data_IF_435786602754
#
_entry.id   IF_435786602754
#
_cell.length_a   1.000
_cell.length_b   1.000
_cell.length_c   1.000
_cell.angle_alpha   90.00
_cell.angle_beta   90.00
_cell.angle_gamma   90.00
#
_symmetry.space_group_name_H-M   'P 1'
#
loop_
_entity.id
_entity.type
_entity.pdbx_description
1 polymer ?
#
# COMPACT_ATOMS: atom_id res chain seq x y z
N UNK A 1 16.82 12.87 12.11
CA UNK A 1 15.22 13.86 11.26
C UNK A 1 13.91 12.74 11.71
N UNK A 2 13.23 12.70 12.15
CA UNK A 2 11.72 12.22 12.31
C UNK A 2 11.06 12.11 11.09
N UNK A 3 10.86 11.34 10.69
CA UNK A 3 9.78 10.85 9.28
C UNK A 3 8.45 10.89 9.54
N UNK A 4 7.54 11.50 9.04
CA UNK A 4 5.71 10.98 9.45
C UNK A 4 5.58 10.49 8.58
N UNK A 5 5.53 8.92 9.28
CA UNK A 5 4.53 8.00 8.37
C UNK A 5 3.85 7.46 8.66
N UNK A 6 2.52 6.46 7.45
CA UNK A 6 0.93 6.09 7.79
C UNK A 6 1.25 4.77 7.10
N UNK A 7 0.69 3.58 8.07
CA UNK A 7 1.01 2.45 7.30
C UNK A 7 -0.47 1.87 7.29
N UNK A 8 -1.58 1.42 6.13
CA UNK A 8 -2.39 0.68 6.09
C UNK A 8 -2.58 -1.00 6.07
N UNK A 9 -2.90 -1.41 6.64
CA UNK A 9 -2.39 -2.95 6.74
C UNK A 9 -3.90 -3.92 7.05
N UNK A 10 -4.06 -4.73 6.59
CA UNK A 10 -4.93 -5.59 6.84
C UNK A 10 -4.85 -6.94 7.47
N UNK A 11 -3.70 -6.67 8.16
CA UNK A 11 -2.73 -7.82 9.06
C UNK A 11 -2.43 -7.61 10.24
N UNK A 12 -2.70 -7.36 11.73
CA UNK A 12 -2.19 -6.62 12.82
C UNK A 12 -0.77 -7.08 12.90
N UNK A 13 -0.54 -8.41 12.91
CA UNK A 13 0.86 -9.12 13.12
C UNK A 13 1.88 -8.10 12.20
N UNK A 14 1.80 -8.00 10.91
CA UNK A 14 2.31 -7.48 10.08
C UNK A 14 2.59 -5.97 10.61
N UNK A 15 1.39 -5.26 10.81
CA UNK A 15 1.04 -3.63 11.34
C UNK A 15 2.38 -3.49 12.58
N UNK A 16 1.87 -4.91 13.29
CA UNK A 16 2.95 -4.25 14.98
C UNK A 16 4.39 -4.58 14.20
N UNK A 17 4.65 -5.09 13.55
CA UNK A 17 6.19 -5.64 13.01
C UNK A 17 6.18 -4.36 12.21
N UNK A 18 5.69 -3.76 11.23
CA UNK A 18 6.28 -3.02 10.79
C UNK A 18 6.16 -1.42 11.85
N UNK A 19 5.78 -0.99 12.44
CA UNK A 19 5.76 -0.05 13.38
C UNK A 19 6.52 -0.28 14.15
N UNK A 20 7.13 -1.75 15.13
CA UNK A 20 8.13 -1.61 15.86
C UNK A 20 9.90 -1.07 14.66
N UNK A 21 9.86 -1.44 13.51
CA UNK A 21 11.14 -1.16 12.57
C UNK A 21 10.86 0.38 12.57
N UNK A 22 9.77 0.69 12.27
CA UNK A 22 10.23 2.37 11.78
C UNK A 22 10.45 2.80 13.54
N UNK A 23 10.08 2.48 14.41
CA UNK A 23 10.36 2.86 15.71
C UNK A 23 11.92 3.29 15.69
N UNK A 24 12.36 1.80 15.44
CA UNK A 24 13.77 1.16 15.45
C UNK A 24 14.57 2.33 14.39
N UNK A 25 14.36 3.22 13.63
CA UNK A 25 14.66 3.67 12.43
C UNK A 25 14.36 4.99 12.52
N UNK A 26 14.04 5.62 13.53
CA UNK A 26 13.66 6.99 14.28
C UNK A 26 12.41 7.12 13.34
N UNK A 27 11.25 6.75 13.05
CA UNK A 27 10.85 7.33 12.06
C UNK A 27 9.28 7.35 12.97
N UNK A 28 8.47 8.38 13.17
CA UNK A 28 7.22 8.55 13.17
C UNK A 28 6.31 7.87 12.81
N UNK A 29 5.55 6.69 13.20
CA UNK A 29 5.06 5.99 12.64
C UNK A 29 3.79 6.05 12.95
N UNK A 30 2.37 5.79 12.69
CA UNK A 30 0.98 5.60 13.01
C UNK A 30 0.77 4.43 11.96
N UNK A 31 0.04 3.62 12.64
CA UNK A 31 -0.47 2.37 11.88
C UNK A 31 -1.94 2.54 12.39
N UNK A 32 -2.93 1.93 11.14
CA UNK A 32 -3.68 1.65 11.32
C UNK A 32 -4.72 0.16 10.30
N UNK A 33 -5.21 -0.69 11.54
CA UNK A 33 -5.47 -1.78 10.73
C UNK A 33 -7.11 -1.47 9.97
N UNK A 34 -6.70 -2.11 9.13
CA UNK A 34 -8.65 -2.32 7.79
C UNK A 34 -8.33 -3.43 7.37
N UNK A 35 -9.70 -3.66 6.61
CA UNK A 35 -9.71 -4.75 5.56
C UNK A 35 -9.30 -3.78 4.11
N UNK A 36 -8.66 -4.84 3.44
CA UNK A 36 -8.39 -4.00 2.23
C UNK A 36 -9.31 -3.25 1.45
N UNK A 37 -10.46 -3.97 1.30
CA UNK A 37 -12.00 -3.26 0.95
C UNK A 37 -12.47 -1.64 1.32
N UNK A 38 -12.16 -1.66 2.65
CA UNK A 38 -11.86 -0.66 3.16
C UNK A 38 -11.18 0.61 3.05
N UNK A 39 -10.28 0.19 2.55
CA UNK A 39 -9.13 1.23 2.25
C UNK A 39 -9.32 2.35 1.48
N UNK A 40 -9.53 2.14 0.36
CA UNK A 40 -10.08 3.29 -0.30
C UNK A 40 -11.28 3.84 -0.31
N UNK A 41 -12.46 3.56 0.72
CA UNK A 41 -12.69 4.92 1.12
C UNK A 41 -12.21 5.70 2.49
N UNK A 42 -11.31 5.11 3.29
CA UNK A 42 -10.85 5.65 4.70
C UNK A 42 -9.47 6.53 4.19
N UNK A 43 -9.21 6.20 3.35
CA UNK A 43 -7.71 6.81 2.80
C UNK A 43 -7.37 8.69 2.92
N UNK A 44 -8.56 9.13 2.25
CA UNK A 44 -8.09 10.99 2.03
C UNK A 44 -8.61 10.98 3.70
N UNK A 45 -9.60 10.96 4.15
CA UNK A 45 -9.59 11.02 5.57
C UNK A 45 -8.81 10.83 6.55
N UNK A 46 -7.82 9.94 6.43
CA UNK A 46 -6.30 9.48 7.25
C UNK A 46 -5.59 10.58 7.05
N UNK A 47 -5.43 10.75 5.70
CA UNK A 47 -4.15 11.90 4.87
C UNK A 47 -4.66 13.02 5.43
N UNK A 48 -6.19 13.51 5.47
CA UNK A 48 -6.33 14.66 5.77
C UNK A 48 -5.84 14.79 7.82
N UNK A 49 -6.14 13.37 8.12
CA UNK A 49 -6.11 14.03 9.48
C UNK A 49 -5.11 13.83 10.06
N UNK A 50 -3.76 13.01 9.62
CA UNK A 50 -2.70 13.05 9.87
C UNK A 50 -1.38 13.38 9.38
N UNK A 51 -1.50 13.91 8.17
CA UNK A 51 -0.85 14.53 6.98
C UNK A 51 0.90 14.02 6.93
N UNK A 52 0.67 12.98 6.75
CA UNK A 52 2.10 12.11 6.67
C UNK A 52 2.87 12.29 5.41
N UNK A 53 4.33 12.42 5.66
CA UNK A 53 5.11 12.66 3.85
C UNK A 53 5.49 11.23 3.64
N UNK A 54 5.04 9.82 4.07
CA UNK A 54 5.27 8.56 3.39
C UNK A 54 4.05 7.86 3.72
N UNK A 55 3.37 7.74 2.79
CA UNK A 55 2.51 6.81 3.19
C UNK A 55 2.52 4.78 2.58
N UNK A 56 2.26 3.69 3.82
CA UNK A 56 2.72 2.30 3.04
C UNK A 56 1.39 2.20 3.55
N UNK A 57 0.89 1.15 1.89
CA UNK A 57 -0.05 0.17 2.04
C UNK A 57 0.29 -0.89 1.46
N UNK A 58 0.35 -2.13 2.42
CA UNK A 58 0.40 -3.60 2.45
C UNK A 58 -0.77 -4.01 3.29
N UNK A 59 -0.93 -5.19 2.91
CA UNK A 59 -1.93 -6.30 3.35
C UNK A 59 -1.99 -7.17 2.79
N UNK A 60 -3.00 -8.44 2.40
CA UNK A 60 -3.00 -9.35 1.82
C UNK A 60 -3.26 -9.46 0.05
N UNK A 61 -2.75 -9.80 -0.29
CA UNK A 61 -3.37 -10.34 -2.12
C UNK A 61 -3.08 -11.73 -2.25
N UNK A 62 -3.58 -12.10 -3.65
CA UNK A 62 -3.04 -13.19 -4.17
C UNK A 62 -3.38 -13.55 -5.51
N UNK A 63 -2.45 -13.78 -6.72
CA UNK A 63 -2.72 -13.33 -7.90
C UNK A 63 -3.36 -15.41 -8.22
N UNK A 64 -4.69 -15.33 -8.97
CA UNK A 64 -4.76 -16.41 -9.60
C UNK A 64 -4.35 -17.00 -10.98
N UNK A 65 -3.97 -18.01 -11.13
CA UNK A 65 -3.34 -17.96 -12.10
C UNK A 65 -4.10 -19.25 -13.29
N UNK A 66 -5.12 -18.99 -12.84
CA UNK A 66 -5.80 -20.04 -13.36
C UNK A 66 -7.56 -19.36 -13.93
N UNK A 67 -7.12 -18.05 -13.63
CA UNK A 67 -8.43 -17.09 -14.32
C UNK A 67 -7.85 -16.36 -15.88
N UNK A 68 -6.55 -16.38 -15.71
CA UNK A 68 -5.85 -15.11 -16.30
C UNK A 68 -4.28 -14.93 -16.66
N UNK A 69 -4.23 -13.42 -17.38
CA UNK A 69 -3.05 -13.12 -17.13
C UNK A 69 -2.63 -12.34 -16.28
N UNK A 70 -1.18 -12.21 -15.74
CA UNK A 70 -0.44 -10.95 -14.76
C UNK A 70 -0.85 -9.92 -15.04
N UNK A 71 -1.30 -9.55 -16.53
CA UNK A 71 -1.57 -7.92 -16.81
C UNK A 71 -2.86 -7.30 -16.39
N UNK A 72 -3.66 -8.46 -16.43
CA UNK A 72 -4.91 -8.31 -15.47
C UNK A 72 -4.97 -7.73 -13.92
N UNK A 73 -5.98 -6.95 -13.65
CA UNK A 73 -5.85 -6.70 -12.43
C UNK A 73 -6.81 -7.81 -11.19
N UNK A 74 -7.93 -7.84 -12.47
CA UNK A 74 -9.04 -8.64 -11.70
C UNK A 74 -8.90 -10.02 -11.76
N UNK A 75 -7.54 -10.56 -11.66
CA UNK A 75 -7.27 -11.70 -11.92
C UNK A 75 -6.12 -12.03 -10.16
N UNK A 76 -6.28 -10.63 -9.27
CA UNK A 76 -5.75 -10.83 -8.25
C UNK A 76 -6.90 -10.18 -6.96
N UNK A 77 -7.01 -10.62 -5.87
CA UNK A 77 -7.50 -10.95 -4.99
C UNK A 77 -8.07 -9.41 -4.39
N UNK A 78 -6.95 -8.69 -3.96
CA UNK A 78 -7.50 -7.91 -3.41
C UNK A 78 -6.36 -6.44 -3.86
N UNK A 79 -5.36 -6.85 -5.05
CA UNK A 79 -4.92 -5.36 -6.19
C UNK A 79 -5.78 -4.38 -6.57
N UNK A 80 -7.15 -4.59 -7.09
CA UNK A 80 -7.80 -3.48 -7.13
C UNK A 80 -8.04 -2.16 -6.09
N UNK A 81 -7.98 -3.38 -5.16
CA UNK A 81 -8.23 -2.06 -3.40
C UNK A 81 -7.47 -1.17 -3.21
N UNK A 82 -5.99 -1.66 -3.47
CA UNK A 82 -4.69 -0.78 -3.51
C UNK A 82 -4.24 -0.02 -4.46
N UNK A 83 -5.28 -0.66 -5.57
CA UNK A 83 -4.49 0.74 -7.04
C UNK A 83 -6.05 2.06 -6.45
N UNK A 84 -7.39 1.58 -6.50
CA UNK A 84 -8.19 2.46 -5.68
C UNK A 84 -7.67 3.51 -4.74
N UNK A 85 -6.71 2.73 -3.57
CA UNK A 85 -6.76 3.41 -2.30
C UNK A 85 -5.63 4.45 -2.90
N UNK A 86 -4.44 3.92 -4.27
CA UNK A 86 -3.65 4.71 -4.17
C UNK A 86 -3.89 6.09 -5.25
N UNK A 87 -4.93 5.96 -6.22
CA UNK A 87 -5.88 6.82 -6.88
C UNK A 87 -6.22 8.16 -5.74
N UNK A 88 -7.11 7.37 -4.81
CA UNK A 88 -7.29 8.14 -4.07
C UNK A 88 -6.41 8.98 -2.96
N UNK A 89 -5.65 8.52 -2.77
CA UNK A 89 -4.06 9.14 -2.13
C UNK A 89 -3.70 10.27 -3.16
N UNK A 90 -3.40 9.97 -4.48
CA UNK A 90 -3.16 10.90 -5.40
C UNK A 90 -3.95 12.31 -5.51
N UNK A 91 -5.19 12.20 -5.43
CA UNK A 91 -6.39 12.96 -5.15
C UNK A 91 -6.39 13.94 -4.20
N UNK A 92 -5.61 13.57 -3.18
CA UNK A 92 -5.01 13.97 -1.96
C UNK A 92 -4.32 15.06 -2.39
N UNK A 93 -2.44 14.30 -2.71
CA UNK A 93 -1.76 14.84 -2.93
C UNK A 93 -1.29 13.95 -4.33
N UNK A 94 -0.74 15.11 -4.97
CA UNK A 94 -0.17 14.78 -6.34
C UNK A 94 1.09 14.50 -6.52
N UNK A 95 1.67 15.74 -5.59
CA UNK A 95 3.18 15.51 -6.03
C UNK A 95 4.07 14.08 -5.22
N UNK A 96 4.40 13.55 -6.01
CA UNK A 96 5.16 12.36 -5.62
C UNK A 96 6.41 12.73 -4.81
N UNK A 97 7.23 14.11 -4.37
CA UNK A 97 7.95 14.39 -2.98
C UNK A 97 7.05 14.50 -1.93
N UNK A 98 5.84 15.11 -2.00
CA UNK A 98 5.44 15.68 -0.83
C UNK A 98 4.61 14.12 -0.32
N UNK A 99 4.65 13.42 -0.58
CA UNK A 99 3.32 12.18 -0.39
C UNK A 99 4.17 10.90 -1.16
N UNK A 100 4.93 10.55 -0.43
CA UNK A 100 5.78 8.89 -0.98
C UNK A 100 4.35 8.12 -0.84
N UNK A 101 4.30 7.39 -1.95
CA UNK A 101 3.51 6.16 -1.67
C UNK A 101 4.36 5.11 -1.77
N UNK A 102 4.44 4.00 -1.45
CA UNK A 102 4.58 2.69 -1.36
C UNK A 102 3.81 1.82 -1.04
N UNK A 103 3.27 0.35 -1.73
CA UNK A 103 2.64 -0.11 -1.77
C UNK A 103 2.85 -1.89 -2.29
N UNK A 104 2.39 -2.72 -1.69
CA UNK A 104 2.06 -3.90 -2.31
C UNK A 104 1.44 -5.09 -1.26
N UNK A 105 1.68 -6.08 -1.59
CA UNK A 105 1.50 -7.64 -0.85
C UNK A 105 2.59 -8.39 -1.76
N UNK A 106 1.84 -9.62 -1.13
CA UNK A 106 3.32 -10.92 -1.49
C UNK A 106 2.95 -11.26 -3.00
N UNK A 107 1.82 -10.99 -3.60
CA UNK A 107 1.37 -11.28 -4.99
C UNK A 107 0.66 -10.70 -5.98
N UNK A 108 0.68 -9.23 -5.26
CA UNK A 108 0.24 -8.01 -5.63
C UNK A 108 0.49 -7.97 -7.31
N UNK A 109 -0.43 -6.82 -8.24
CA UNK A 109 -0.06 -6.34 -9.50
C UNK A 109 0.82 -4.96 -9.59
N UNK A 110 1.61 -5.18 -9.23
CA UNK A 110 2.61 -3.87 -9.12
C UNK A 110 2.94 -3.26 -10.04
N UNK A 111 2.99 -3.84 -10.87
CA UNK A 111 2.76 -2.61 -12.47
C UNK A 111 1.89 -1.56 -12.75
N UNK A 112 0.44 -2.44 -11.79
CA UNK A 112 -0.52 -1.30 -12.04
C UNK A 112 -0.42 -0.57 -10.71
N UNK A 113 -0.18 -0.54 -9.84
CA UNK A 113 0.19 0.05 -8.57
C UNK A 113 0.93 1.00 -9.07
N UNK A 114 2.45 0.79 -9.84
CA UNK A 114 3.37 2.12 -9.53
C UNK A 114 2.30 2.87 -11.01
N UNK A 115 1.82 2.68 -12.06
CA UNK A 115 0.53 3.21 -13.07
C UNK A 115 0.07 4.28 -12.46
N UNK A 116 -0.54 3.36 -11.06
CA UNK A 116 -2.00 4.44 -10.36
C UNK A 116 -1.19 5.37 -9.95
N UNK A 117 0.21 5.57 -9.70
CA UNK A 117 0.74 6.49 -8.66
C UNK A 117 1.45 5.94 -7.46
N UNK A 118 1.40 5.23 -7.51
CA UNK A 118 2.72 4.56 -6.21
C UNK A 118 4.05 5.14 -6.66
N UNK A 119 4.76 5.53 -5.59
CA UNK A 119 6.29 5.61 -5.98
C UNK A 119 6.70 4.36 -6.10
N UNK A 120 6.56 3.51 -5.09
CA UNK A 120 7.45 2.30 -4.85
C UNK A 120 5.86 0.91 -4.84
N UNK A 121 6.43 0.09 -5.89
CA UNK A 121 5.60 -1.02 -5.54
C UNK A 121 6.25 -2.57 -5.21
N UNK A 122 5.75 -3.30 -5.30
CA UNK A 122 6.85 -4.47 -4.83
C UNK A 122 5.45 -6.10 -5.00
N UNK A 123 6.18 -7.44 -5.43
CA UNK A 123 5.33 -8.50 -5.50
C UNK A 123 6.48 -8.90 -5.26
N UNK A 124 6.63 -9.87 -4.07
CA UNK A 124 8.05 -10.55 -3.89
C UNK A 124 7.98 -12.13 -4.34
N UNK A 125 6.44 -12.73 -3.67
CA UNK A 125 6.13 -13.77 -4.74
C UNK A 125 5.92 -13.99 -5.99
N UNK A 126 5.77 -13.21 -6.86
CA UNK A 126 5.56 -12.77 -8.34
C UNK A 126 7.04 -12.94 -8.72
N UNK A 127 7.60 -11.96 -8.18
CA UNK A 127 9.52 -11.74 -8.62
C UNK A 127 9.87 -13.08 -8.36
N UNK A 128 9.69 -14.07 -7.93
CA UNK A 128 10.47 -15.08 -7.52
C UNK A 128 9.80 -16.18 -7.78
N UNK A 129 9.25 -16.32 -8.63
CA UNK A 129 8.45 -17.38 -9.76
C UNK A 129 9.30 -17.83 -10.95
N UNK A 130 10.47 -17.60 -11.12
CA UNK A 130 11.54 -17.87 -12.07
C UNK A 130 12.10 -19.47 -11.78
#
# INVERSE_FOLDING_TARGET
MLHNSKTADGDIDYLNKSLNFYKECDCLAIGKQMSESEMPATIKKLLNDTKPDILVITGHDAYDSKTGDESDINNYKNSKYFRDTIINAREYEKSHEKLVIIAGACQSDYEDLIRSGANFASSPKRVNIH
#
